data_IF_432173468694
#
_entry.id   IF_432173468694
#
_cell.length_a   1.000
_cell.length_b   1.000
_cell.length_c   1.000
_cell.angle_alpha   90.00
_cell.angle_beta   90.00
_cell.angle_gamma   90.00
#
_symmetry.space_group_name_H-M   'P 1'
#
loop_
_entity.id
_entity.type
_entity.pdbx_description
1 polymer ?
#
# COMPACT_ATOMS: atom_id res chain seq x y z
N UNK A 1 -17.89 0.02 -49.58
CA UNK A 1 -18.07 -0.70 -48.25
C UNK A 1 -15.69 -0.55 -48.10
N UNK A 2 -15.98 0.57 -46.70
CA UNK A 2 -14.59 0.74 -46.22
C UNK A 2 -14.13 -0.61 -45.38
N UNK A 3 -12.95 -0.89 -45.78
CA UNK A 3 -12.04 -1.97 -45.10
C UNK A 3 -11.90 -1.37 -43.67
N UNK A 4 -11.88 -2.08 -42.44
CA UNK A 4 -11.27 -1.23 -41.48
C UNK A 4 -9.78 -1.17 -41.14
N UNK A 5 -9.31 -0.11 -40.86
CA UNK A 5 -7.81 0.41 -40.85
C UNK A 5 -7.40 -0.69 -40.20
N UNK A 6 -5.87 -1.08 -41.00
CA UNK A 6 -4.59 -1.75 -39.86
C UNK A 6 -4.10 -1.25 -38.58
N UNK A 7 -4.41 -0.21 -38.15
CA UNK A 7 -4.19 0.61 -37.07
C UNK A 7 -4.65 0.36 -36.13
N UNK A 8 -5.98 -0.24 -36.16
CA UNK A 8 -6.50 -0.73 -35.04
C UNK A 8 -6.28 -1.91 -34.67
N UNK A 9 -5.70 -3.07 -35.65
CA UNK A 9 -5.31 -4.55 -35.58
C UNK A 9 -4.02 -4.22 -35.03
N UNK A 10 -3.42 -3.39 -34.90
CA UNK A 10 -1.98 -3.01 -34.44
C UNK A 10 -2.01 -2.64 -32.75
N UNK A 11 -2.56 -1.59 -32.81
CA UNK A 11 -3.57 -1.17 -31.27
C UNK A 11 -3.30 -2.56 -30.37
N UNK A 12 -4.36 -3.14 -30.77
CA UNK A 12 -5.17 -4.61 -30.09
C UNK A 12 -3.67 -5.72 -29.98
N UNK A 13 -2.86 -5.81 -31.13
CA UNK A 13 -1.93 -6.58 -30.92
C UNK A 13 -0.71 -6.11 -29.99
N UNK A 14 -0.42 -4.58 -29.99
CA UNK A 14 0.49 -4.02 -28.92
C UNK A 14 0.17 -4.23 -27.66
N UNK A 15 -1.25 -4.23 -27.56
CA UNK A 15 -1.93 -4.79 -25.99
C UNK A 15 -1.51 -5.74 -25.29
N UNK A 16 -1.70 -6.64 -26.12
CA UNK A 16 -1.64 -8.47 -26.26
C UNK A 16 -0.39 -8.65 -25.04
N UNK A 17 0.57 -7.74 -25.03
CA UNK A 17 2.03 -8.37 -24.62
C UNK A 17 2.06 -7.63 -23.02
N UNK A 18 1.55 -6.43 -22.76
CA UNK A 18 1.78 -5.63 -21.95
C UNK A 18 1.05 -6.36 -20.32
N UNK A 19 2.38 -6.41 -19.59
CA UNK A 19 2.15 -7.10 -18.24
C UNK A 19 0.91 -6.42 -17.48
N UNK A 20 0.12 -7.08 -16.43
CA UNK A 20 -0.87 -6.15 -15.44
C UNK A 20 0.24 -5.69 -14.60
N UNK A 21 -0.03 -4.43 -13.95
CA UNK A 21 0.72 -4.02 -13.07
C UNK A 21 -0.03 -4.08 -11.62
N UNK A 22 0.64 -5.08 -10.57
CA UNK A 22 0.01 -4.36 -9.11
C UNK A 22 0.88 -3.96 -8.00
N UNK A 23 0.30 -3.01 -7.17
CA UNK A 23 1.11 -2.41 -6.71
C UNK A 23 0.97 -2.83 -5.57
N UNK A 24 1.40 -3.00 -4.34
CA UNK A 24 1.54 -3.56 -3.04
C UNK A 24 1.78 -2.43 -2.07
N UNK A 25 0.86 -1.57 -1.33
CA UNK A 25 1.31 -0.58 -0.48
C UNK A 25 1.44 -1.25 1.19
N UNK A 26 2.62 -0.75 1.81
CA UNK A 26 2.86 -0.99 3.21
C UNK A 26 2.22 0.03 3.52
N UNK A 27 1.12 0.11 4.39
CA UNK A 27 0.33 1.02 4.70
C UNK A 27 1.08 1.90 5.84
N UNK A 28 1.49 1.25 6.82
CA UNK A 28 1.98 1.35 8.23
C UNK A 28 3.47 2.53 7.73
N UNK A 29 4.26 1.65 6.87
CA UNK A 29 5.60 2.58 6.65
C UNK A 29 4.87 3.88 6.01
N UNK A 30 4.25 3.60 5.20
CA UNK A 30 3.94 5.25 4.30
C UNK A 30 3.75 6.17 5.12
N UNK A 31 2.45 5.61 6.33
CA UNK A 31 1.66 6.65 7.62
C UNK A 31 3.17 7.26 8.10
N UNK A 32 3.47 6.31 8.89
CA UNK A 32 4.96 6.64 9.35
C UNK A 32 5.71 7.74 8.69
N UNK A 33 6.27 7.73 7.73
CA UNK A 33 7.20 8.29 7.13
C UNK A 33 6.75 9.72 6.69
N UNK A 34 4.55 9.68 5.95
CA UNK A 34 4.03 10.60 5.98
C UNK A 34 4.14 11.77 7.30
N UNK A 35 3.89 10.80 8.51
CA UNK A 35 3.75 11.64 9.89
C UNK A 35 5.05 12.28 10.20
N UNK A 36 6.15 12.07 9.95
CA UNK A 36 7.57 12.44 10.08
C UNK A 36 7.75 13.76 9.06
N UNK A 37 7.56 13.29 8.27
CA UNK A 37 7.71 13.92 6.95
C UNK A 37 7.19 15.89 6.57
N UNK A 38 6.26 15.39 7.31
CA UNK A 38 4.90 16.92 7.07
C UNK A 38 4.86 17.64 8.58
N UNK A 39 4.36 19.04 8.76
CA UNK A 39 4.24 19.55 9.40
C UNK A 39 2.57 19.11 10.18
N UNK A 40 2.47 19.28 11.43
CA UNK A 40 1.24 18.93 12.36
C UNK A 40 0.25 19.85 11.71
N UNK A 41 -0.54 19.18 10.49
CA UNK A 41 -2.04 19.15 10.31
C UNK A 41 -2.79 18.69 11.29
N UNK A 42 -4.32 19.78 11.26
CA UNK A 42 -4.99 19.40 12.07
C UNK A 42 -6.45 20.16 11.15
N UNK A 43 -7.44 19.23 11.17
CA UNK A 43 -8.98 19.40 10.57
C UNK A 43 -9.34 20.66 11.74
N UNK A 44 -10.30 21.47 10.99
CA UNK A 44 -11.40 22.35 11.83
C UNK A 44 -11.10 21.83 13.42
N UNK A 45 -12.07 20.63 13.11
CA UNK A 45 -12.13 19.90 14.77
C UNK A 45 -11.17 19.84 15.43
N UNK A 46 -10.11 19.96 15.19
CA UNK A 46 -8.80 19.71 15.51
C UNK A 46 -8.68 18.08 15.72
N UNK A 47 -8.70 17.76 14.66
CA UNK A 47 -8.35 16.33 14.61
C UNK A 47 -7.54 16.49 13.61
N UNK A 48 -6.13 15.31 13.66
CA UNK A 48 -4.54 15.56 13.45
C UNK A 48 -4.78 14.55 11.28
N UNK A 49 -4.61 15.29 10.71
CA UNK A 49 -4.43 14.91 9.46
C UNK A 49 -3.07 14.94 8.84
N UNK A 50 -2.01 15.34 9.39
CA UNK A 50 -0.72 15.09 9.00
C UNK A 50 -0.48 14.09 7.71
N UNK A 51 -0.36 12.69 8.38
CA UNK A 51 -0.05 11.38 7.97
C UNK A 51 -1.33 11.21 6.38
N UNK A 52 -2.49 11.46 6.90
CA UNK A 52 -3.45 11.17 6.23
C UNK A 52 -3.22 11.99 4.66
N UNK A 53 -3.08 13.23 5.31
CA UNK A 53 -2.49 14.19 4.16
C UNK A 53 -1.44 13.42 2.65
N UNK A 54 -0.05 12.84 3.28
CA UNK A 54 0.77 12.54 2.76
C UNK A 54 0.64 11.10 2.28
N UNK A 55 -0.47 10.43 3.56
CA UNK A 55 -1.04 9.26 2.28
C UNK A 55 -1.83 9.41 0.98
N UNK A 56 -2.70 10.15 1.60
CA UNK A 56 -3.40 10.91 0.07
C UNK A 56 -2.72 11.37 -0.98
N UNK A 57 -1.62 12.07 -0.93
CA UNK A 57 -0.96 12.61 -1.80
C UNK A 57 -0.09 12.09 -2.60
N UNK A 58 0.63 10.65 -1.89
CA UNK A 58 1.20 9.64 -2.29
C UNK A 58 0.58 8.53 -3.26
N UNK A 59 -0.79 8.11 -2.69
CA UNK A 59 -1.47 7.88 -3.50
C UNK A 59 -2.18 8.08 -4.91
N UNK A 60 -2.12 9.31 -4.68
CA UNK A 60 -2.67 10.26 -6.55
C UNK A 60 -1.26 9.84 -6.67
N UNK A 61 -0.09 10.43 -6.82
CA UNK A 61 1.16 9.88 -7.36
C UNK A 61 1.06 8.85 -7.68
N UNK A 62 1.14 7.99 -7.22
CA UNK A 62 1.24 6.17 -7.38
C UNK A 62 0.14 5.85 -8.52
N UNK A 63 -0.79 6.48 -8.54
CA UNK A 63 -2.21 6.07 -9.45
C UNK A 63 -1.44 6.79 -10.40
N UNK A 64 -1.05 8.00 -10.63
CA UNK A 64 -0.42 8.49 -11.63
C UNK A 64 1.15 8.42 -12.85
N UNK A 65 1.44 7.94 -11.84
CA UNK A 65 2.61 7.63 -12.32
C UNK A 65 2.40 5.77 -12.67
N UNK A 66 2.11 5.51 -11.86
CA UNK A 66 2.51 3.68 -12.42
C UNK A 66 1.45 3.00 -12.89
N UNK A 67 -0.12 4.00 -13.18
CA UNK A 67 -1.02 3.31 -13.70
C UNK A 67 -0.86 1.90 -13.24
N UNK A 68 -1.39 1.61 -11.91
CA UNK A 68 -1.86 0.09 -11.39
C UNK A 68 -3.01 -0.41 -12.39
N UNK A 69 -3.09 -1.59 -12.75
CA UNK A 69 -4.64 -2.02 -12.88
C UNK A 69 -5.13 -2.79 -11.70
N UNK A 70 -3.94 -3.01 -10.75
CA UNK A 70 -4.42 -3.42 -9.72
C UNK A 70 -3.47 -2.23 -8.44
N UNK A 71 -4.55 -2.47 -7.27
CA UNK A 71 -3.42 -1.93 -5.72
C UNK A 71 -4.48 -2.10 -4.58
N UNK A 72 -3.79 -2.21 -3.92
CA UNK A 72 -3.89 -3.08 -2.25
C UNK A 72 -3.02 -2.69 -1.21
N UNK A 73 -3.92 -2.54 -0.47
CA UNK A 73 -2.54 -2.51 0.67
C UNK A 73 -2.52 -3.54 1.81
N UNK A 74 -1.17 -3.39 2.88
CA UNK A 74 -1.26 -4.11 3.79
C UNK A 74 -1.13 -3.46 4.97
N UNK A 75 -1.84 -4.43 6.18
CA UNK A 75 -1.64 -3.41 6.97
C UNK A 75 -1.58 -4.28 8.55
N UNK A 76 -0.38 -3.82 9.24
CA UNK A 76 -0.36 -4.30 10.39
C UNK A 76 -1.61 -4.51 11.43
N UNK A 77 -2.10 -5.61 12.46
CA UNK A 77 -3.25 -5.61 13.60
C UNK A 77 -2.32 -5.18 14.78
N UNK A 78 -2.93 -5.00 15.67
CA UNK A 78 -2.79 -5.09 16.94
C UNK A 78 -2.70 -6.16 17.47
N UNK A 79 -1.48 -6.35 18.47
CA UNK A 79 -1.23 -7.77 19.01
C UNK A 79 -0.25 -8.59 18.63
N UNK A 80 0.42 -9.71 19.46
CA UNK A 80 1.67 -10.36 19.15
C UNK A 80 1.32 -11.13 17.63
N UNK A 81 2.37 -10.94 17.17
CA UNK A 81 2.98 -11.98 16.26
C UNK A 81 3.55 -13.21 16.45
N UNK A 82 3.16 -14.09 15.45
CA UNK A 82 4.09 -15.47 15.60
C UNK A 82 5.67 -15.23 15.92
N UNK A 83 6.56 -14.49 15.68
CA UNK A 83 7.67 -13.36 15.59
C UNK A 83 7.96 -13.22 16.91
N UNK A 84 6.66 -12.54 18.13
CA UNK A 84 6.96 -12.67 19.48
C UNK A 84 7.01 -14.01 19.97
N UNK A 85 5.99 -15.14 19.71
CA UNK A 85 6.31 -16.51 20.13
C UNK A 85 7.61 -17.00 19.81
N UNK A 86 8.42 -16.28 18.60
CA UNK A 86 9.75 -17.46 18.22
C UNK A 86 11.46 -16.21 19.13
N UNK A 87 10.75 -15.29 18.99
CA UNK A 87 11.85 -14.59 19.90
C UNK A 87 11.61 -13.38 21.23
N UNK A 88 12.07 -13.73 22.38
CA UNK A 88 11.17 -13.20 23.27
C UNK A 88 11.31 -11.82 23.60
N UNK A 89 12.70 -11.29 22.60
CA UNK A 89 12.32 -9.43 22.77
C UNK A 89 12.72 -8.94 21.21
N UNK A 90 11.65 -9.65 20.59
CA UNK A 90 11.13 -8.99 19.53
C UNK A 90 10.38 -8.08 19.16
N UNK A 91 11.02 -6.71 18.61
CA UNK A 91 10.46 -5.31 19.00
C UNK A 91 10.15 -4.43 20.39
N UNK A 92 11.17 -5.52 21.23
CA UNK A 92 10.78 -5.19 22.79
C UNK A 92 11.73 -3.61 22.71
N UNK A 93 12.10 -3.13 22.07
CA UNK A 93 12.65 -1.39 22.28
C UNK A 93 11.82 -0.31 21.42
N UNK A 94 11.16 -0.66 20.63
CA UNK A 94 10.16 0.58 19.71
C UNK A 94 9.88 1.27 21.01
N UNK A 95 9.40 2.37 20.69
CA UNK A 95 9.10 3.64 21.21
C UNK A 95 7.54 3.40 20.79
N UNK A 96 6.50 3.61 21.60
CA UNK A 96 5.33 3.28 21.27
C UNK A 96 4.97 4.62 20.41
N UNK A 97 3.68 4.56 19.78
CA UNK A 97 3.46 4.82 18.75
C UNK A 97 2.68 6.56 19.29
N UNK A 98 2.86 7.22 18.95
CA UNK A 98 2.35 8.80 19.41
C UNK A 98 0.58 8.21 19.00
N UNK A 99 -0.33 8.95 20.00
CA UNK A 99 -1.35 8.69 19.88
C UNK A 99 -2.39 9.70 18.67
N UNK A 100 -1.49 10.62 18.32
CA UNK A 100 -1.83 11.01 17.05
C UNK A 100 -1.88 10.50 15.58
N UNK A 101 -0.90 9.21 15.81
CA UNK A 101 -0.39 8.84 14.86
C UNK A 101 -1.18 7.60 14.53
N UNK A 102 -1.37 7.28 15.91
CA UNK A 102 -2.80 5.78 15.70
C UNK A 102 -3.43 6.50 15.53
N UNK A 103 -4.45 7.11 15.94
CA UNK A 103 -5.62 7.85 15.33
C UNK A 103 -5.80 8.21 13.79
N UNK A 104 -4.42 8.57 12.90
CA UNK A 104 -4.91 8.60 11.82
C UNK A 104 -4.32 7.14 11.09
N UNK A 105 -3.43 6.27 11.52
CA UNK A 105 -3.66 4.80 11.22
C UNK A 105 -5.00 4.34 10.87
N UNK A 106 -5.98 4.52 12.34
CA UNK A 106 -7.32 3.96 12.12
C UNK A 106 -8.12 4.67 10.88
N UNK A 107 -8.14 5.84 10.57
CA UNK A 107 -8.52 6.92 9.76
C UNK A 107 -8.49 6.52 8.19
N UNK A 108 -6.87 6.52 8.37
CA UNK A 108 -6.41 5.70 6.74
C UNK A 108 -7.19 4.76 6.35
N UNK A 109 -7.66 3.65 7.27
CA UNK A 109 -8.99 2.71 6.18
C UNK A 109 -10.19 3.38 5.48
N UNK A 110 -10.49 4.35 5.82
CA UNK A 110 -11.78 5.07 5.45
C UNK A 110 -11.09 5.85 3.96
N UNK A 111 -9.53 6.13 4.21
CA UNK A 111 -8.94 6.60 3.13
C UNK A 111 -8.67 5.36 2.02
N UNK A 112 -8.25 4.40 2.15
CA UNK A 112 -8.08 3.28 1.50
C UNK A 112 -9.37 2.90 0.49
N UNK A 113 -10.19 2.60 1.46
CA UNK A 113 -11.82 2.45 1.13
C UNK A 113 -12.29 3.72 0.16
N UNK A 114 -11.99 4.87 0.52
CA UNK A 114 -12.53 5.80 -0.78
C UNK A 114 -12.12 6.15 -2.02
N UNK A 115 -10.90 5.12 -1.73
CA UNK A 115 -10.01 4.78 -3.33
C UNK A 115 -10.44 3.65 -3.82
N UNK A 116 -11.22 3.00 -3.17
CA UNK A 116 -11.48 1.28 -3.75
C UNK A 116 -10.46 0.68 -3.29
N UNK A 117 -9.51 0.96 -2.57
CA UNK A 117 -8.14 0.03 -2.40
C UNK A 117 -8.39 -1.10 -1.62
N UNK A 118 -8.38 -2.47 -1.82
CA UNK A 118 -8.15 -3.21 -0.99
C UNK A 118 -7.67 -3.13 0.27
N UNK A 119 -7.94 -3.29 1.60
CA UNK A 119 -6.99 -3.85 2.03
C UNK A 119 -6.57 -5.38 2.89
N UNK A 120 -5.27 -6.06 2.91
CA UNK A 120 -5.46 -7.32 3.62
C UNK A 120 -4.28 -6.88 5.03
N UNK A 121 -4.94 -7.65 6.32
CA UNK A 121 -4.52 -8.10 7.26
C UNK A 121 -4.58 -9.14 8.08
N UNK A 122 -3.75 -9.90 8.72
CA UNK A 122 -4.34 -11.14 9.57
C UNK A 122 -3.75 -10.63 10.91
N UNK A 123 -4.87 -11.22 11.61
CA UNK A 123 -4.33 -11.27 13.24
C UNK A 123 -3.04 -12.76 13.53
N UNK A 124 -1.89 -12.56 13.94
CA UNK A 124 -0.68 -12.98 14.34
C UNK A 124 0.40 -12.69 13.05
N UNK A 125 0.02 -12.07 12.03
CA UNK A 125 1.19 -11.57 11.31
C UNK A 125 1.17 -10.06 10.83
N UNK A 126 2.25 -9.59 10.10
CA UNK A 126 2.80 -8.10 9.98
C UNK A 126 2.62 -8.14 8.62
N UNK A 127 2.39 -6.61 8.01
CA UNK A 127 2.15 -6.81 6.91
C UNK A 127 3.29 -7.00 5.99
N UNK A 128 4.05 -6.90 6.28
CA UNK A 128 5.34 -7.80 5.13
C UNK A 128 5.00 -9.06 4.99
N UNK A 129 4.69 -9.89 6.18
CA UNK A 129 4.15 -11.31 5.69
C UNK A 129 2.91 -11.22 4.62
N UNK A 130 1.80 -10.52 4.62
CA UNK A 130 0.91 -10.53 3.53
C UNK A 130 1.54 -9.65 2.25
N UNK A 131 2.46 -8.80 2.50
CA UNK A 131 3.51 -8.52 1.22
C UNK A 131 4.28 -9.28 0.54
N UNK A 132 5.21 -10.40 1.11
CA UNK A 132 5.52 -11.65 0.72
C UNK A 132 5.00 -12.53 0.03
N UNK A 133 3.90 -12.64 0.78
CA UNK A 133 2.87 -13.76 0.25
C UNK A 133 1.82 -13.08 -0.89
N UNK A 134 1.99 -12.28 -1.14
CA UNK A 134 1.17 -12.06 -2.25
C UNK A 134 2.41 -12.14 -3.33
N UNK A 135 3.15 -11.32 -3.01
CA UNK A 135 4.10 -11.61 -4.21
C UNK A 135 4.81 -13.54 -4.41
N UNK A 136 4.92 -14.05 -3.76
CA UNK A 136 4.76 -15.47 -4.13
C UNK A 136 3.94 -16.07 -4.72
N UNK A 137 2.79 -15.41 -4.62
CA UNK A 137 1.50 -16.33 -5.21
C UNK A 137 1.41 -15.46 -6.77
N UNK A 138 2.14 -14.02 -6.72
CA UNK A 138 2.03 -13.82 -8.18
C UNK A 138 3.05 -14.47 -8.91
N UNK A 139 3.80 -14.48 -8.38
CA UNK A 139 5.37 -15.08 -8.96
C UNK A 139 4.67 -16.25 -10.21
N UNK A 140 4.46 -16.71 -10.05
CA UNK A 140 2.85 -18.01 -10.87
C UNK A 140 2.56 -17.65 -12.43
N UNK A 141 2.13 -15.77 -11.73
CA UNK A 141 1.06 -15.31 -13.43
C UNK A 141 2.45 -14.52 -14.18
N UNK A 142 2.37 -15.20 -15.36
CA UNK A 142 3.62 -14.62 -15.84
C UNK A 142 3.07 -13.34 -16.64
N UNK A 143 1.65 -12.48 -16.72
CA UNK A 143 1.33 -11.40 -16.81
C UNK A 143 0.85 -10.27 -15.17
N UNK A 144 1.48 -10.69 -14.46
CA UNK A 144 1.39 -9.82 -13.66
C UNK A 144 2.76 -9.17 -13.31
N UNK A 145 3.05 -7.59 -13.33
CA UNK A 145 4.21 -7.36 -12.57
C UNK A 145 4.03 -6.42 -11.35
N UNK A 146 4.92 -6.73 -10.46
CA UNK A 146 4.72 -6.44 -9.14
C UNK A 146 5.17 -5.74 -8.53
N UNK A 147 4.89 -4.01 -8.04
CA UNK A 147 5.50 -3.21 -7.63
C UNK A 147 5.28 -2.88 -5.96
N UNK A 148 6.56 -2.69 -4.97
CA UNK A 148 6.01 -2.65 -3.55
C UNK A 148 6.60 -1.32 -3.61
N UNK A 149 5.32 -0.39 -2.93
CA UNK A 149 5.66 0.90 -2.16
C UNK A 149 5.53 0.77 -1.13
N UNK A 150 7.22 0.90 -0.43
CA UNK A 150 7.11 0.99 1.49
C UNK A 150 8.02 2.46 1.52
N UNK A 151 7.88 2.81 2.34
CA UNK A 151 8.69 3.78 3.48
C UNK A 151 9.70 3.34 3.91
N UNK A 152 9.76 1.64 4.37
CA UNK A 152 10.89 1.37 4.49
C UNK A 152 11.91 1.00 3.67
N UNK A 153 13.49 0.95 3.93
CA UNK A 153 14.07 0.72 2.63
C UNK A 153 14.77 -0.91 2.63
N UNK A 154 13.92 -1.59 3.75
CA UNK A 154 14.61 -2.89 3.59
C UNK A 154 13.55 -3.69 3.41
N UNK A 155 12.30 -3.73 2.78
CA UNK A 155 11.52 -4.64 1.91
C UNK A 155 12.24 -4.27 0.89
#
# INVERSE_FOLDING_TARGET
MKKPTEEKTKEKAANKNQKKRLVLLDAHAILHRAYHALPDFSARNGEPTGALYGLVAMLLKIIEELKPDYITACFDLAGPTYRHDAYEHYKAGRAKTEDSLVKQIDRSRDVFAAFGIRIYDHAGFEADDMLGTIVEQTKKMKDIDVVIASGDMDT
#
